data_IF_276575383576
#
_entry.id   IF_276575383576
#
_cell.length_a   1.000
_cell.length_b   1.000
_cell.length_c   1.000
_cell.angle_alpha   90.00
_cell.angle_beta   90.00
_cell.angle_gamma   90.00
#
_symmetry.space_group_name_H-M   'P 1'
#
loop_
_entity.id
_entity.type
_entity.pdbx_description
1 polymer ?
#
# COMPACT_ATOMS: atom_id res chain seq x y z
N UNK A 1 -24.88 8.95 18.73
CA UNK A 1 -24.16 7.52 17.99
C UNK A 1 -23.33 8.20 17.07
N UNK A 2 -22.27 7.74 17.03
CA UNK A 2 -20.75 8.30 15.83
C UNK A 2 -21.46 7.08 15.15
N UNK A 3 -21.87 7.37 13.85
CA UNK A 3 -21.61 6.18 12.78
C UNK A 3 -20.48 6.00 12.58
N UNK A 4 -20.42 4.53 12.50
CA UNK A 4 -19.14 3.50 12.02
C UNK A 4 -18.85 4.13 11.07
N UNK A 5 -16.97 4.45 11.30
CA UNK A 5 -16.13 4.93 10.16
C UNK A 5 -16.04 3.90 9.35
N UNK A 6 -16.55 3.75 8.35
CA UNK A 6 -16.17 3.31 7.17
C UNK A 6 -15.03 3.37 6.35
N UNK A 7 -14.16 2.39 6.14
CA UNK A 7 -13.05 2.50 5.64
C UNK A 7 -12.57 2.04 4.47
N UNK A 8 -12.26 2.58 3.05
CA UNK A 8 -11.81 1.66 1.84
C UNK A 8 -10.25 1.60 1.86
N UNK A 9 -10.25 0.40 1.28
CA UNK A 9 -8.69 0.19 0.48
C UNK A 9 -8.54 -1.07 -0.43
N UNK A 10 -7.51 -1.29 -0.65
CA UNK A 10 -6.95 -2.44 -1.48
C UNK A 10 -6.69 -3.42 -0.59
N UNK A 11 -6.33 -4.58 -1.17
CA UNK A 11 -5.76 -5.71 -0.82
C UNK A 11 -4.22 -6.14 -1.05
N UNK A 12 -3.37 -4.64 -0.21
CA UNK A 12 -2.02 -4.52 -0.85
C UNK A 12 -2.00 -3.29 -1.70
N UNK A 13 -0.75 -3.05 -1.66
CA UNK A 13 -0.54 -1.81 -2.28
C UNK A 13 1.02 -1.65 -3.51
N UNK A 14 1.62 -3.27 -3.51
CA UNK A 14 2.85 -2.94 -3.65
C UNK A 14 2.45 -4.07 -4.92
N UNK A 15 2.06 -3.22 -6.04
CA UNK A 15 2.23 -3.54 -7.55
C UNK A 15 3.04 -3.14 -8.38
N UNK A 16 4.04 -3.41 -8.72
CA UNK A 16 5.26 -2.78 -9.78
C UNK A 16 5.23 -2.84 -11.30
N UNK A 17 5.71 -1.88 -11.92
CA UNK A 17 5.32 -2.45 -13.18
C UNK A 17 3.81 -1.36 -13.86
N UNK A 18 4.23 -1.77 -15.42
CA UNK A 18 2.76 -1.09 -15.80
C UNK A 18 1.57 -1.56 -15.74
N UNK A 19 0.82 -0.85 -16.19
CA UNK A 19 -1.02 -1.90 -16.30
C UNK A 19 -0.73 -2.79 -17.22
N UNK A 20 -1.36 -4.01 -17.52
CA UNK A 20 -2.40 -4.42 -16.24
C UNK A 20 -2.14 -5.01 -15.17
N UNK A 21 -1.24 -5.15 -14.78
CA UNK A 21 -0.51 -5.92 -13.73
C UNK A 21 0.09 -5.00 -12.61
N UNK A 22 0.25 -3.94 -12.95
CA UNK A 22 1.12 -3.05 -12.07
C UNK A 22 0.57 -1.66 -12.21
N UNK A 23 0.89 -0.66 -11.37
CA UNK A 23 0.09 0.72 -10.98
C UNK A 23 0.94 1.68 -11.33
N UNK A 24 2.32 1.47 -12.14
CA UNK A 24 3.56 2.93 -12.72
C UNK A 24 2.38 3.00 -14.30
N UNK A 25 2.26 4.51 -13.75
CA UNK A 25 1.49 5.12 -14.71
C UNK A 25 0.06 5.40 -14.78
N UNK A 26 -0.43 4.75 -13.61
CA UNK A 26 -1.86 4.77 -14.18
C UNK A 26 -2.57 5.11 -12.50
N UNK A 27 -2.05 4.54 -11.46
CA UNK A 27 -2.04 4.68 -10.16
C UNK A 27 -0.86 5.72 -9.75
N UNK A 28 0.62 4.70 -9.70
CA UNK A 28 1.57 5.55 -9.23
C UNK A 28 2.14 6.43 -10.25
N UNK A 29 2.40 7.24 -10.48
CA UNK A 29 3.35 8.50 -11.04
C UNK A 29 4.49 7.20 -11.60
N UNK A 30 5.04 7.90 -12.84
CA UNK A 30 6.22 7.28 -13.51
C UNK A 30 7.61 7.36 -12.56
N UNK A 31 8.34 6.08 -12.02
CA UNK A 31 8.48 5.71 -10.90
C UNK A 31 10.23 5.66 -11.15
N UNK A 32 10.85 7.04 -10.09
CA UNK A 32 11.99 6.76 -10.12
C UNK A 32 12.92 5.31 -9.19
N UNK A 33 14.03 5.46 -8.72
CA UNK A 33 14.81 4.89 -7.72
C UNK A 33 13.86 4.97 -6.29
N UNK A 34 13.37 6.64 -6.39
CA UNK A 34 13.42 6.66 -4.70
C UNK A 34 11.76 6.77 -4.79
N UNK A 35 10.58 6.10 -4.99
CA UNK A 35 9.39 5.59 -5.05
C UNK A 35 9.07 4.94 -3.92
N UNK A 36 8.74 5.46 -2.74
CA UNK A 36 7.56 5.06 -1.68
C UNK A 36 6.35 4.78 -2.14
N UNK A 37 5.64 3.48 -2.02
CA UNK A 37 4.76 3.15 -2.65
C UNK A 37 3.42 3.31 -2.02
N UNK A 38 3.92 3.08 -0.08
CA UNK A 38 3.05 2.97 0.99
C UNK A 38 2.74 4.27 1.24
N UNK A 39 3.68 5.44 1.37
CA UNK A 39 3.46 6.89 1.33
C UNK A 39 2.43 7.62 0.10
N UNK A 40 3.06 7.22 -1.20
CA UNK A 40 2.37 7.52 -2.07
C UNK A 40 0.52 7.23 -2.02
N UNK A 41 0.40 5.76 -1.63
CA UNK A 41 -1.07 5.58 -1.35
C UNK A 41 -1.74 5.89 -0.48
N UNK A 42 -1.00 6.04 0.97
CA UNK A 42 -1.99 6.74 2.02
C UNK A 42 -2.62 7.97 1.83
N UNK A 43 -2.03 8.54 0.41
CA UNK A 43 -2.26 10.16 0.72
C UNK A 43 -3.94 9.75 -0.29
N UNK A 44 -4.46 8.69 -0.50
CA UNK A 44 -6.08 8.06 -1.04
C UNK A 44 -6.82 7.60 -0.28
N UNK A 45 -5.98 6.63 0.33
CA UNK A 45 -7.31 5.49 1.18
C UNK A 45 -6.65 5.18 3.04
N UNK A 46 -7.47 5.08 3.80
CA UNK A 46 -7.59 5.21 5.27
C UNK A 46 -7.02 4.23 5.60
N UNK A 47 -6.83 2.73 4.37
CA UNK A 47 -6.64 1.57 5.14
C UNK A 47 -5.66 0.52 3.59
N UNK A 48 -4.79 -0.15 4.45
CA UNK A 48 -4.59 -1.26 2.97
C UNK A 48 -4.39 -2.78 3.47
N UNK A 49 -4.89 -3.60 3.08
CA UNK A 49 -4.40 -5.20 3.67
C UNK A 49 -3.34 -5.66 3.49
N UNK A 50 -2.48 -6.24 4.49
CA UNK A 50 -1.17 -6.92 4.65
C UNK A 50 -1.31 -8.32 4.41
N UNK A 51 -0.85 -9.09 3.68
CA UNK A 51 -0.89 -10.24 3.46
C UNK A 51 0.71 -11.42 3.53
N UNK A 52 1.66 -10.09 3.98
CA UNK A 52 3.13 -10.73 4.05
C UNK A 52 3.29 -11.60 5.02
N UNK A 53 2.12 -11.19 6.22
CA UNK A 53 2.20 -12.17 7.43
C UNK A 53 1.97 -13.12 7.26
N UNK A 54 0.99 -13.63 6.34
CA UNK A 54 0.53 -14.94 6.26
C UNK A 54 1.28 -15.96 6.38
N UNK A 55 2.61 -15.72 5.50
CA UNK A 55 3.84 -16.65 4.90
C UNK A 55 4.73 -16.43 5.71
N UNK A 56 5.15 -15.55 6.25
CA UNK A 56 6.03 -15.43 7.42
C UNK A 56 5.84 -14.00 8.61
N UNK A 57 5.89 -13.91 9.70
CA UNK A 57 5.74 -12.96 10.82
C UNK A 57 7.11 -11.68 10.31
N UNK A 58 6.42 -10.04 10.35
CA UNK A 58 7.30 -9.56 9.37
C UNK A 58 8.40 -9.04 10.67
N UNK A 59 9.66 -9.16 10.21
CA UNK A 59 10.84 -8.57 10.78
C UNK A 59 10.70 -7.24 11.83
N UNK A 60 10.85 -6.96 13.13
CA UNK A 60 10.47 -5.32 13.66
C UNK A 60 10.45 -4.11 12.69
N UNK A 61 11.69 -4.51 11.73
CA UNK A 61 12.42 -3.01 11.28
C UNK A 61 11.25 -2.96 9.68
N UNK A 62 10.76 -4.07 9.44
CA UNK A 62 10.05 -4.01 8.29
C UNK A 62 8.17 -3.35 8.52
N UNK A 63 7.78 -3.66 10.00
CA UNK A 63 6.70 -3.31 10.32
C UNK A 63 7.00 -1.73 10.95
N UNK A 64 7.74 -1.47 12.13
CA UNK A 64 8.35 -0.14 11.84
C UNK A 64 8.31 0.61 10.14
N UNK A 65 9.20 0.30 9.62
CA UNK A 65 8.97 1.38 8.23
C UNK A 65 7.76 1.30 7.69
N UNK A 66 6.57 0.47 8.57
CA UNK A 66 5.55 0.83 8.02
C UNK A 66 4.27 2.47 8.30
N UNK A 67 4.77 2.55 9.01
CA UNK A 67 4.50 3.42 10.46
C UNK A 67 4.93 5.42 10.15
#
# INVERSE_FOLDING_TARGET
MTDPKIKIGTSGYSYPGPAPKGWAGTFYPVQGRRFDALEYYSRFFDVVEINSSFYRPPAPAMAEAWV
#
